data_IF_972080849593
#
_entry.id   IF_972080849593
#
_cell.length_a   1.000
_cell.length_b   1.000
_cell.length_c   1.000
_cell.angle_alpha   90.00
_cell.angle_beta   90.00
_cell.angle_gamma   90.00
#
_symmetry.space_group_name_H-M   'P 1'
#
loop_
_entity.id
_entity.type
_entity.pdbx_description
1 polymer ?
#
# COMPACT_ATOMS: atom_id res chain seq x y z
N UNK A 1 -8.28 -25.02 5.00
CA UNK A 1 -8.08 -23.87 5.37
C UNK A 1 -7.77 -22.92 3.88
N UNK A 2 -8.01 -21.81 4.23
CA UNK A 2 -8.08 -20.64 2.59
C UNK A 2 -6.71 -20.42 2.41
N UNK A 3 -6.54 -20.48 1.13
CA UNK A 3 -4.74 -20.48 1.10
C UNK A 3 -4.80 -18.44 0.81
N UNK A 4 -5.60 -17.92 1.35
CA UNK A 4 -5.88 -17.00 1.38
C UNK A 4 -5.15 -16.39 2.57
N UNK A 5 -5.22 -16.99 3.96
CA UNK A 5 -4.88 -16.60 5.04
C UNK A 5 -3.26 -16.52 5.64
N UNK A 6 -2.97 -15.59 6.55
CA UNK A 6 -1.53 -15.63 7.22
C UNK A 6 -1.60 -15.02 8.67
N UNK A 7 -0.77 -16.08 9.62
CA UNK A 7 -1.03 -15.87 10.76
C UNK A 7 -0.17 -14.33 11.05
N UNK A 8 -0.15 -13.47 12.23
CA UNK A 8 1.19 -12.88 12.33
C UNK A 8 2.28 -13.41 12.44
N UNK A 9 2.16 -14.36 13.64
CA UNK A 9 3.88 -15.30 13.40
C UNK A 9 4.12 -16.00 12.51
N UNK A 10 3.39 -16.29 11.36
CA UNK A 10 3.85 -16.53 10.14
C UNK A 10 4.67 -15.90 9.25
N UNK A 11 4.80 -14.44 9.51
CA UNK A 11 5.12 -13.27 8.76
C UNK A 11 6.64 -13.75 8.15
N UNK A 12 7.21 -13.43 9.11
CA UNK A 12 8.92 -13.43 10.16
C UNK A 12 9.31 -14.85 9.20
N UNK A 13 9.20 -15.81 9.40
CA UNK A 13 9.50 -17.28 8.78
C UNK A 13 9.41 -17.84 7.27
N UNK A 14 7.58 -17.13 6.91
CA UNK A 14 7.52 -16.77 5.26
C UNK A 14 8.55 -16.18 4.43
N UNK A 15 8.54 -14.58 5.19
CA UNK A 15 9.73 -13.71 4.60
C UNK A 15 11.01 -14.33 4.77
N UNK A 16 11.24 -15.04 5.78
CA UNK A 16 12.82 -15.11 5.75
C UNK A 16 13.14 -16.47 4.71
N UNK A 17 12.01 -17.61 4.62
CA UNK A 17 12.39 -18.85 4.01
C UNK A 17 12.15 -18.15 2.17
N UNK A 18 11.26 -17.36 1.92
CA UNK A 18 11.20 -16.87 0.49
C UNK A 18 12.10 -16.17 0.08
N UNK A 19 12.60 -15.21 0.66
CA UNK A 19 13.95 -14.22 0.56
C UNK A 19 15.22 -14.93 0.62
N UNK A 20 15.05 -16.19 1.51
CA UNK A 20 16.80 -16.85 1.86
C UNK A 20 17.51 -16.06 2.35
N UNK A 21 16.60 -14.59 3.74
CA UNK A 21 17.83 -14.06 4.74
C UNK A 21 17.38 -14.57 5.76
N UNK A 22 18.17 -13.70 6.91
CA UNK A 22 17.70 -14.13 8.28
C UNK A 22 16.19 -14.21 8.69
N UNK A 23 16.09 -14.57 10.02
CA UNK A 23 15.12 -13.84 10.52
C UNK A 23 14.96 -12.64 10.93
N UNK A 24 15.96 -12.03 11.68
CA UNK A 24 16.41 -10.58 11.95
C UNK A 24 15.85 -9.62 11.24
N UNK A 25 16.87 -9.98 9.61
CA UNK A 25 16.53 -9.41 8.04
C UNK A 25 15.00 -9.46 8.21
N UNK A 26 14.66 -10.70 7.83
CA UNK A 26 12.79 -10.61 7.92
C UNK A 26 12.18 -9.40 8.96
N UNK A 27 12.09 -9.83 9.73
CA UNK A 27 11.77 -8.62 10.56
C UNK A 27 12.02 -7.14 10.56
N UNK A 28 13.06 -6.53 10.50
CA UNK A 28 13.41 -5.86 9.82
C UNK A 28 12.71 -4.92 8.70
N UNK A 29 12.33 -5.87 7.73
CA UNK A 29 12.34 -5.50 6.39
C UNK A 29 10.26 -5.44 6.55
N UNK A 30 9.97 -6.43 7.21
CA UNK A 30 8.78 -6.29 7.64
C UNK A 30 8.11 -4.96 8.47
N UNK A 31 8.93 -5.01 9.25
CA UNK A 31 9.49 -3.58 10.49
C UNK A 31 9.06 -2.24 9.69
N UNK A 32 9.98 -2.13 8.24
CA UNK A 32 10.06 -1.20 7.94
C UNK A 32 8.89 -0.55 6.89
N UNK A 33 7.99 -1.95 6.75
CA UNK A 33 6.78 -1.54 5.33
C UNK A 33 5.93 -1.17 6.62
N UNK A 34 5.67 -1.74 7.90
CA UNK A 34 4.51 -1.47 8.41
C UNK A 34 4.96 0.12 8.74
N UNK A 35 6.05 0.74 9.29
CA UNK A 35 6.36 2.05 9.47
C UNK A 35 5.58 2.63 8.46
N UNK A 36 5.96 1.90 6.85
CA UNK A 36 5.89 3.16 5.62
C UNK A 36 4.14 3.50 5.71
N UNK A 37 3.63 2.10 5.77
CA UNK A 37 2.14 2.01 6.10
C UNK A 37 1.55 2.93 7.08
N UNK A 38 2.22 2.89 7.90
CA UNK A 38 1.82 4.12 9.85
C UNK A 38 1.87 5.74 9.08
N UNK A 39 3.27 5.90 8.14
CA UNK A 39 3.21 7.31 7.97
C UNK A 39 2.29 7.49 7.03
N UNK A 40 1.66 7.06 5.89
CA UNK A 40 0.84 6.76 4.66
C UNK A 40 -0.67 7.17 5.67
N UNK A 41 -1.20 6.03 6.30
CA UNK A 41 -2.80 5.78 6.67
C UNK A 41 -2.61 7.02 8.04
N UNK A 42 -1.71 6.79 9.30
CA UNK A 42 -1.44 7.15 10.62
C UNK A 42 -2.57 8.41 10.72
N UNK A 43 -2.17 9.56 9.60
CA UNK A 43 -2.33 10.53 9.72
C UNK A 43 -3.57 10.84 8.90
N UNK A 44 -4.29 10.23 8.15
CA UNK A 44 -5.31 10.21 7.02
C UNK A 44 -6.15 8.98 7.39
N UNK A 45 -6.21 8.18 8.26
CA UNK A 45 -7.38 7.59 9.12
C UNK A 45 -6.87 6.73 10.28
N UNK A 46 -6.33 7.40 10.69
CA UNK A 46 -6.33 6.99 12.58
C UNK A 46 -5.00 6.07 12.47
N UNK A 47 -4.82 5.81 14.07
CA UNK A 47 -3.51 4.79 14.49
C UNK A 47 -4.36 3.57 14.35
N UNK A 48 -5.83 2.96 14.07
CA UNK A 48 -5.99 1.63 14.28
C UNK A 48 -6.06 0.91 12.54
N UNK A 49 -5.64 -0.70 12.88
CA UNK A 49 -5.48 -0.91 11.23
C UNK A 49 -6.84 -1.55 10.91
N UNK A 50 -7.44 -1.70 9.39
CA UNK A 50 -8.58 -2.06 9.30
C UNK A 50 -8.81 -3.42 9.63
N UNK A 51 -9.63 -4.02 10.04
CA UNK A 51 -10.73 -5.35 10.23
C UNK A 51 -10.65 -6.26 9.10
N UNK A 52 -10.61 -5.66 8.38
CA UNK A 52 -10.35 -6.54 7.15
C UNK A 52 -9.16 -6.84 6.83
N UNK A 53 -8.43 -6.46 7.11
CA UNK A 53 -7.13 -6.85 6.81
C UNK A 53 -6.35 -7.25 7.83
N UNK A 54 -6.55 -6.93 9.03
CA UNK A 54 -6.25 -7.69 10.50
C UNK A 54 -6.95 -7.51 10.97
N UNK A 55 -7.25 -8.89 11.92
CA UNK A 55 -8.06 -9.26 12.92
C UNK A 55 -7.92 -10.04 13.94
N UNK A 56 -8.49 -10.13 15.01
CA UNK A 56 -7.75 -11.48 16.35
C UNK A 56 -9.04 -12.26 15.91
N UNK A 57 -8.22 -13.82 15.82
CA UNK A 57 -9.45 -14.92 15.98
C UNK A 57 -9.16 -15.64 16.83
N UNK A 58 -9.02 -17.00 16.78
CA UNK A 58 -9.09 -17.93 17.78
C UNK A 58 -7.34 -19.23 17.64
N UNK A 59 -7.17 -19.68 18.43
CA UNK A 59 -6.00 -20.63 17.84
C UNK A 59 -5.75 -21.69 16.70
N UNK A 60 -7.60 -21.54 16.32
CA UNK A 60 -7.73 -22.83 15.66
C UNK A 60 -8.92 -22.47 14.94
N UNK A 61 -9.43 -21.28 14.82
CA UNK A 61 -10.29 -20.59 13.81
C UNK A 61 -9.74 -19.43 13.52
N UNK A 62 -10.07 -19.15 12.45
CA UNK A 62 -9.74 -17.71 11.64
C UNK A 62 -10.99 -16.58 11.82
N UNK A 63 -11.80 -17.40 12.58
CA UNK A 63 -13.16 -16.57 12.42
C UNK A 63 -12.55 -15.31 13.63
N UNK A 64 -13.35 -14.02 13.16
CA UNK A 64 -13.41 -12.61 13.83
C UNK A 64 -13.86 -13.22 15.65
N UNK A 65 -13.03 -12.67 16.48
CA UNK A 65 -13.67 -12.72 17.96
C UNK A 65 -14.61 -11.79 18.19
N UNK A 66 -15.66 -12.14 18.86
CA UNK A 66 -16.74 -11.60 19.33
C UNK A 66 -16.52 -10.64 20.37
N UNK A 67 -15.16 -10.65 20.72
CA UNK A 67 -14.77 -9.72 21.90
C UNK A 67 -14.55 -8.30 21.47
N UNK A 68 -14.50 -7.98 19.91
CA UNK A 68 -14.26 -6.58 19.60
C UNK A 68 -12.48 -6.30 19.55
N UNK A 69 -11.59 -7.12 19.35
CA UNK A 69 -10.31 -6.83 19.47
C UNK A 69 -10.37 -5.64 18.53
N UNK A 70 -9.56 -4.31 18.64
CA UNK A 70 -8.82 -3.29 17.78
C UNK A 70 -7.45 -3.20 17.84
N UNK A 71 -6.40 -3.60 16.86
CA UNK A 71 -5.28 -3.94 16.44
C UNK A 71 -5.03 -2.35 16.11
N UNK A 72 -4.21 -1.79 16.85
CA UNK A 72 -3.01 -0.74 15.64
C UNK A 72 -1.57 -0.91 15.27
N UNK A 73 -0.98 0.28 14.56
CA UNK A 73 0.16 0.37 14.25
C UNK A 73 1.50 0.03 15.48
N UNK A 74 0.85 0.37 16.42
CA UNK A 74 1.87 0.70 17.00
C UNK A 74 2.13 -0.64 18.20
N UNK A 75 1.50 -1.87 18.13
CA UNK A 75 1.56 -2.69 18.61
C UNK A 75 2.39 -4.21 17.37
N UNK A 76 2.18 -3.53 16.05
CA UNK A 76 2.19 -3.87 15.22
C UNK A 76 4.30 -3.54 14.96
N UNK A 77 4.66 -2.44 14.84
CA UNK A 77 5.55 -2.01 15.05
C UNK A 77 6.44 -2.73 16.16
N UNK A 78 5.93 -2.67 17.38
CA UNK A 78 6.51 -3.07 18.51
C UNK A 78 7.14 -4.60 18.50
N UNK A 79 6.03 -5.31 18.00
CA UNK A 79 6.46 -6.86 17.37
C UNK A 79 7.49 -6.90 16.74
N UNK A 80 7.66 -6.45 15.48
CA UNK A 80 8.67 -6.70 14.23
C UNK A 80 9.97 -5.90 14.72
N UNK A 81 9.97 -4.85 15.57
CA UNK A 81 11.34 -4.47 15.88
C UNK A 81 11.68 -5.48 17.25
N UNK A 82 10.97 -6.00 18.18
CA UNK A 82 11.61 -6.57 18.83
C UNK A 82 12.04 -8.02 17.98
N UNK A 83 11.48 -8.94 17.77
CA UNK A 83 11.60 -9.52 16.70
C UNK A 83 13.28 -9.27 15.79
N UNK A 84 13.39 -8.17 14.89
CA UNK A 84 14.57 -7.78 14.57
C UNK A 84 15.81 -7.71 15.60
N UNK A 85 15.61 -7.20 16.53
CA UNK A 85 16.99 -6.75 18.09
C UNK A 85 16.76 -8.13 18.66
N UNK A 86 16.27 -9.52 18.54
CA UNK A 86 15.81 -10.52 19.01
C UNK A 86 17.00 -11.83 18.69
N UNK A 87 17.98 -12.34 19.13
CA UNK A 87 18.95 -13.54 18.53
C UNK A 87 18.40 -14.88 18.89
N UNK A 88 17.07 -14.38 19.73
CA UNK A 88 16.21 -15.85 19.87
C UNK A 88 15.37 -15.53 20.72
N UNK A 89 13.77 -15.63 20.27
CA UNK A 89 12.77 -16.45 20.79
C UNK A 89 11.99 -15.10 21.94
N UNK A 90 11.13 -14.29 21.37
CA UNK A 90 10.11 -13.80 22.81
C UNK A 90 9.44 -12.48 22.54
N UNK A 91 9.34 -12.05 20.82
CA UNK A 91 7.84 -11.44 21.21
C UNK A 91 6.90 -12.28 20.12
N UNK A 92 6.47 -12.97 21.33
CA UNK A 92 4.91 -13.83 21.04
C UNK A 92 3.86 -12.89 20.96
N UNK A 93 3.51 -12.10 21.76
CA UNK A 93 2.70 -11.25 22.31
C UNK A 93 2.57 -10.00 21.64
N UNK A 94 1.34 -9.17 21.31
CA UNK A 94 0.77 -8.25 20.43
C UNK A 94 0.09 -7.66 21.69
N UNK A 95 0.15 -6.18 21.88
CA UNK A 95 -0.60 -5.54 23.05
C UNK A 95 -1.74 -4.95 21.84
N UNK A 96 -3.09 -4.90 21.84
CA UNK A 96 -4.38 -4.87 21.59
C UNK A 96 -4.68 -4.03 22.49
N UNK A 97 -6.29 -3.57 21.93
CA UNK A 97 -7.27 -2.92 23.13
C UNK A 97 -8.61 -3.98 22.60
N UNK A 98 -8.72 -4.17 24.32
CA UNK A 98 -10.22 -5.41 23.85
C UNK A 98 -11.49 -4.71 24.24
N UNK A 99 -12.31 -4.74 23.20
CA UNK A 99 -14.06 -3.60 23.67
C UNK A 99 -14.66 -4.16 24.91
N UNK A 100 -14.32 -6.14 24.93
CA UNK A 100 -14.92 -6.39 26.19
C UNK A 100 -14.62 -6.10 27.32
N UNK A 101 -13.53 -6.10 27.68
CA UNK A 101 -13.10 -5.52 28.78
C UNK A 101 -12.62 -4.24 29.36
N UNK A 102 -12.95 -3.14 27.53
CA UNK A 102 -12.35 -2.15 28.03
C UNK A 102 -11.26 -1.27 28.33
N UNK A 103 -10.08 -2.46 27.98
CA UNK A 103 -8.95 -2.46 28.35
C UNK A 103 -7.76 -3.01 27.10
N UNK A 104 -6.45 -2.29 27.46
CA UNK A 104 -5.66 -2.86 26.90
C UNK A 104 -5.15 -4.49 27.41
N UNK A 105 -4.76 -5.56 26.36
CA UNK A 105 -4.51 -6.87 26.45
C UNK A 105 -3.51 -7.03 25.30
N UNK A 106 -2.71 -8.37 25.93
CA UNK A 106 -1.29 -8.63 25.59
C UNK A 106 -2.29 -9.80 24.83
N UNK A 107 -2.38 -10.53 23.42
CA UNK A 107 -2.43 -11.38 23.00
C UNK A 107 -1.32 -11.98 22.20
N UNK A 108 -1.32 -13.34 21.66
CA UNK A 108 -0.46 -14.35 21.31
C UNK A 108 -0.66 -13.70 19.65
N UNK A 109 0.68 -13.85 18.80
CA UNK A 109 0.44 -12.97 17.46
C UNK A 109 -0.57 -14.79 16.81
N UNK A 110 0.24 -15.58 17.60
CA UNK A 110 -0.55 -17.02 16.70
C UNK A 110 -1.90 -16.59 16.70
N UNK A 111 -2.79 -15.78 17.07
CA UNK A 111 -3.95 -15.69 16.86
C UNK A 111 -4.73 -14.79 16.22
N UNK A 112 -3.50 -13.66 15.72
CA UNK A 112 -4.03 -12.85 14.85
C UNK A 112 -3.88 -13.17 13.25
N UNK A 113 -4.86 -12.80 12.43
CA UNK A 113 -5.10 -13.61 10.97
C UNK A 113 -5.15 -11.92 10.37
N UNK A 114 -4.70 -12.15 8.95
CA UNK A 114 -4.39 -11.76 8.04
C UNK A 114 -4.71 -11.85 6.91
N UNK A 115 -5.55 -11.55 6.17
CA UNK A 115 -6.72 -11.71 4.49
C UNK A 115 -4.53 -11.29 3.37
N UNK A 116 -4.15 -11.68 2.87
CA UNK A 116 -2.87 -12.06 1.69
C UNK A 116 -3.48 -10.73 1.00
N UNK A 117 -4.67 -11.57 0.19
CA UNK A 117 -5.53 -10.51 -0.57
C UNK A 117 -5.40 -8.88 0.01
N UNK A 118 -5.74 -8.66 1.17
CA UNK A 118 -6.33 -7.49 1.74
C UNK A 118 -5.12 -6.69 2.36
N UNK A 119 -4.42 -7.55 2.21
CA UNK A 119 -3.36 -7.25 2.93
C UNK A 119 -1.83 -6.39 1.74
N UNK A 120 -2.25 -7.41 0.20
CA UNK A 120 -1.63 -7.13 -0.29
C UNK A 120 -2.33 -5.81 -1.34
N UNK A 121 -3.87 -5.41 -1.28
CA UNK A 121 -4.28 -4.22 -1.64
C UNK A 121 -4.11 -3.13 -0.97
N UNK A 122 -3.76 -3.45 0.61
CA UNK A 122 -3.57 -2.13 1.36
C UNK A 122 -2.05 -1.76 1.10
N UNK A 123 -1.16 -2.62 1.10
CA UNK A 123 0.00 -2.24 0.83
C UNK A 123 0.58 -1.39 -0.71
N UNK A 124 0.16 -2.42 -1.70
CA UNK A 124 0.35 -1.33 -3.27
C UNK A 124 -0.91 -0.33 -3.19
N UNK A 125 -1.86 -0.09 -2.18
CA UNK A 125 -2.15 1.48 -2.51
C UNK A 125 -1.81 2.69 -1.14
N UNK A 126 -0.82 1.59 -0.73
CA UNK A 126 -0.28 3.63 -0.04
C UNK A 126 1.16 3.59 -1.30
N UNK A 127 1.26 2.94 -2.33
CA UNK A 127 2.39 2.84 -3.30
C UNK A 127 3.53 2.51 -2.75
N UNK A 128 3.88 1.41 -1.58
CA UNK A 128 4.45 0.33 -1.25
C UNK A 128 4.74 -0.75 -1.64
N UNK A 129 5.98 -0.87 -2.40
CA UNK A 129 6.46 -2.43 -2.80
C UNK A 129 5.88 -3.98 -1.80
N UNK A 130 4.88 -4.19 -2.78
CA UNK A 130 4.57 -5.42 -1.82
C UNK A 130 5.43 -7.15 -1.57
N UNK A 131 5.71 -7.16 -0.94
CA UNK A 131 6.78 -8.20 -0.64
C UNK A 131 5.53 -9.46 -1.41
N UNK A 132 6.78 -10.62 -2.14
CA UNK A 132 6.00 -11.38 -3.10
C UNK A 132 5.30 -12.56 -1.97
N UNK A 133 6.06 -12.65 -1.32
CA UNK A 133 5.54 -14.15 0.01
C UNK A 133 4.13 -14.05 0.52
N UNK A 134 3.35 -12.74 0.12
CA UNK A 134 2.63 -12.34 0.61
C UNK A 134 1.55 -13.13 -0.33
N UNK A 135 1.54 -13.22 -1.21
CA UNK A 135 0.48 -14.07 -2.43
C UNK A 135 0.75 -15.62 -2.25
N UNK A 136 1.66 -16.27 -0.96
CA UNK A 136 1.99 -17.62 -0.89
C UNK A 136 2.02 -18.50 -2.00
N UNK A 137 2.45 -19.53 -1.64
CA UNK A 137 3.24 -20.65 -1.93
C UNK A 137 2.72 -21.45 -3.42
N UNK A 138 1.22 -21.46 -3.37
CA UNK A 138 0.75 -22.14 -4.46
C UNK A 138 0.84 -22.22 -5.94
N UNK A 139 1.14 -20.36 -6.23
CA UNK A 139 1.82 -19.95 -7.19
C UNK A 139 3.03 -20.53 -7.38
N UNK A 140 3.88 -21.47 -6.88
CA UNK A 140 5.41 -21.99 -6.74
C UNK A 140 5.18 -23.40 -7.95
N UNK A 141 4.14 -24.45 -8.41
CA UNK A 141 4.14 -25.38 -8.96
C UNK A 141 3.67 -25.04 -10.27
N UNK A 142 3.12 -23.79 -10.84
CA UNK A 142 2.85 -22.97 -11.54
C UNK A 142 4.40 -22.18 -12.55
N UNK A 143 5.09 -22.58 -11.60
CA UNK A 143 6.57 -21.30 -12.09
C UNK A 143 6.92 -22.02 -13.41
N UNK A 144 6.44 -22.25 -14.40
CA UNK A 144 7.17 -22.36 -15.38
C UNK A 144 6.43 -21.14 -16.39
N UNK A 145 5.03 -20.72 -16.43
CA UNK A 145 4.06 -20.45 -17.27
C UNK A 145 3.24 -18.86 -17.20
N UNK A 146 3.10 -19.00 -15.63
CA UNK A 146 1.37 -18.60 -15.30
C UNK A 146 2.40 -16.73 -14.97
N UNK A 147 4.00 -17.08 -13.90
CA UNK A 147 4.55 -15.98 -13.59
C UNK A 147 4.74 -14.61 -14.51
N UNK A 148 4.68 -14.77 -15.85
CA UNK A 148 4.71 -13.91 -16.66
C UNK A 148 2.75 -12.76 -16.53
N UNK A 149 1.95 -13.21 -16.06
CA UNK A 149 0.65 -12.65 -16.62
C UNK A 149 0.17 -11.79 -14.83
N UNK A 150 0.40 -12.73 -13.99
CA UNK A 150 -0.14 -12.18 -12.88
C UNK A 150 1.03 -11.13 -12.15
N UNK A 151 1.86 -11.25 -12.51
CA UNK A 151 2.62 -10.27 -11.78
C UNK A 151 2.94 -9.35 -12.93
N UNK A 152 2.54 -9.24 -14.40
CA UNK A 152 2.46 -8.43 -15.07
C UNK A 152 0.92 -7.45 -14.78
N UNK A 153 -0.04 -8.54 -14.27
CA UNK A 153 -1.43 -7.22 -13.73
C UNK A 153 -1.15 -6.87 -12.29
N UNK A 154 -0.22 -7.92 -11.65
CA UNK A 154 -0.23 -6.62 -10.16
C UNK A 154 1.10 -5.45 -10.46
N UNK A 155 1.65 -5.16 -11.42
CA UNK A 155 2.64 -4.25 -11.23
C UNK A 155 1.52 -3.38 -12.25
N UNK A 156 0.79 -3.75 -13.41
CA UNK A 156 -0.28 -2.85 -14.25
C UNK A 156 -1.45 -2.14 -12.77
N UNK A 157 -1.78 -2.61 -12.46
CA UNK A 157 -2.77 -2.30 -11.15
C UNK A 157 -1.98 -1.53 -10.10
N UNK A 158 -0.58 -1.74 -9.89
CA UNK A 158 0.24 -0.83 -8.96
C UNK A 158 0.39 0.31 -9.82
N UNK A 159 0.53 0.36 -11.14
CA UNK A 159 1.06 1.45 -12.04
C UNK A 159 -0.37 2.31 -11.92
N UNK A 160 -1.64 1.88 -11.99
CA UNK A 160 -3.00 2.46 -11.85
C UNK A 160 -2.87 2.94 -10.74
N UNK A 161 -3.05 2.06 -9.52
CA UNK A 161 -3.39 2.97 -8.51
C UNK A 161 -2.12 4.22 -8.58
N UNK A 162 -1.11 3.77 -9.05
CA UNK A 162 -0.49 5.65 -8.73
C UNK A 162 -0.83 6.42 -9.35
N UNK A 163 -1.29 6.23 -11.03
CA UNK A 163 -1.71 6.87 -11.47
C UNK A 163 -3.25 7.85 -10.99
N UNK A 164 -4.33 6.82 -10.40
CA UNK A 164 -5.20 7.49 -9.86
C UNK A 164 -4.92 8.19 -8.71
N UNK A 165 -4.36 7.85 -7.55
CA UNK A 165 -3.90 8.59 -6.37
C UNK A 165 -3.06 9.70 -6.76
N UNK A 166 -1.97 9.96 -8.12
CA UNK A 166 -1.79 10.96 -8.91
C UNK A 166 -2.71 12.31 -8.90
N UNK A 167 -3.39 11.27 -10.33
CA UNK A 167 -4.67 12.40 -10.35
C UNK A 167 -5.98 12.90 -9.84
N UNK A 168 -5.92 12.25 -8.35
CA UNK A 168 -6.63 13.33 -7.52
C UNK A 168 -5.62 14.15 -6.63
N UNK A 169 -4.78 13.86 -6.20
CA UNK A 169 -4.06 14.62 -5.63
C UNK A 169 -3.93 16.30 -6.42
N UNK A 170 -3.63 15.83 -7.75
CA UNK A 170 -3.87 17.19 -8.88
C UNK A 170 -4.48 17.86 -8.49
N UNK A 171 -5.47 16.72 -8.49
CA UNK A 171 -7.18 18.02 -8.07
C UNK A 171 -7.00 19.04 -7.00
N UNK A 172 -7.00 18.48 -5.96
CA UNK A 172 -6.71 18.99 -4.67
C UNK A 172 -5.65 20.37 -4.85
N UNK A 173 -4.32 20.14 -5.47
CA UNK A 173 -2.92 20.94 -5.79
C UNK A 173 -3.65 22.38 -6.57
N UNK A 174 -4.42 21.66 -7.60
CA UNK A 174 -4.90 22.77 -8.92
C UNK A 174 -6.00 23.69 -7.86
N UNK A 175 -7.61 22.61 -6.89
CA UNK A 175 -7.91 23.56 -6.53
C UNK A 175 -7.33 24.42 -5.02
N UNK A 176 -6.48 24.13 -4.72
CA UNK A 176 -5.64 24.79 -3.47
C UNK A 176 -4.90 26.07 -4.07
N UNK A 177 -4.34 25.73 -5.29
CA UNK A 177 -3.71 27.17 -6.19
C UNK A 177 -4.99 27.93 -6.20
N UNK A 178 -5.79 27.65 -6.63
CA UNK A 178 -7.12 28.76 -7.25
C UNK A 178 -8.12 29.54 -5.85
N UNK A 179 -7.68 28.47 -5.24
CA UNK A 179 -8.08 29.06 -3.57
C UNK A 179 -7.59 30.06 -2.84
N UNK A 180 -7.94 30.97 -2.28
CA UNK A 180 -7.44 32.84 -2.01
C UNK A 180 -6.49 32.30 -0.46
N UNK A 181 -5.48 31.94 -0.94
CA UNK A 181 -4.46 31.62 0.35
C UNK A 181 -3.59 32.64 0.85
N UNK A 182 -3.31 32.82 1.98
CA UNK A 182 -2.32 33.97 2.11
C UNK A 182 -1.34 33.21 1.93
N UNK A 183 -0.11 33.16 0.53
CA UNK A 183 0.50 31.86 0.47
C UNK A 183 2.01 33.59 0.43
N UNK A 184 3.44 33.08 0.83
CA UNK A 184 4.47 33.65 0.77
C UNK A 184 4.65 33.86 -0.93
N UNK A 185 5.92 34.64 -1.10
CA UNK A 185 6.12 34.65 -2.61
C UNK A 185 6.56 33.27 -3.09
N UNK A 186 7.09 32.55 -2.84
CA UNK A 186 7.56 31.27 -3.41
C UNK A 186 6.42 30.09 -3.78
N UNK A 187 5.11 30.34 -2.66
CA UNK A 187 3.94 29.72 -2.89
C UNK A 187 3.11 30.01 -3.88
N UNK A 188 2.88 31.90 -3.99
CA UNK A 188 2.42 32.06 -5.16
C UNK A 188 3.05 32.12 -6.07
N UNK A 189 4.53 32.29 -6.89
CA UNK A 189 4.93 31.41 -7.97
C UNK A 189 4.55 30.40 -8.08
N UNK A 190 4.33 29.10 -7.35
CA UNK A 190 4.27 28.00 -7.44
C UNK A 190 2.49 27.36 -7.98
N UNK A 191 1.57 28.29 -7.28
CA UNK A 191 0.37 29.04 -7.51
C UNK A 191 -0.08 29.17 -8.45
N UNK A 192 0.47 29.98 -9.48
CA UNK A 192 0.80 30.84 -10.68
C UNK A 192 1.39 29.69 -12.02
N UNK A 193 2.43 28.91 -11.44
CA UNK A 193 2.72 27.61 -12.31
C UNK A 193 1.94 26.41 -12.39
N UNK A 194 0.78 25.98 -11.04
CA UNK A 194 0.11 24.98 -11.62
C UNK A 194 -1.28 25.40 -12.47
N UNK A 195 -1.67 26.47 -11.95
CA UNK A 195 -2.44 27.80 -12.63
C UNK A 195 -2.40 27.43 -14.22
N UNK A 196 -1.43 28.20 -14.55
CA UNK A 196 -0.78 27.96 -16.18
C UNK A 196 -0.99 26.68 -16.88
N UNK A 197 -0.40 25.75 -15.77
CA UNK A 197 0.24 24.70 -16.48
C UNK A 197 -1.78 23.50 -16.48
N UNK A 198 -2.46 23.75 -15.53
CA UNK A 198 -3.43 22.91 -15.40
C UNK A 198 -4.40 23.98 -17.12
N UNK A 199 -4.30 24.89 -17.18
CA UNK A 199 -4.98 25.78 -18.07
C UNK A 199 -4.46 24.89 -19.76
N UNK A 200 -3.58 24.68 -19.40
CA UNK A 200 -3.16 24.10 -20.74
C UNK A 200 -3.72 22.61 -20.98
N UNK A 201 -3.90 22.01 -20.42
CA UNK A 201 -5.10 20.79 -19.67
C UNK A 201 -6.54 20.84 -20.65
N UNK A 202 -6.71 22.41 -21.00
CA UNK A 202 -8.18 22.53 -21.47
C UNK A 202 -7.75 22.99 -23.23
N UNK A 203 -6.63 22.58 -23.72
CA UNK A 203 -6.21 22.96 -25.18
C UNK A 203 -7.01 22.04 -25.95
N UNK A 204 -7.61 22.53 -27.32
CA UNK A 204 -8.52 21.47 -28.57
C UNK A 204 -6.94 21.59 -29.19
N UNK A 205 -6.18 21.60 -28.82
CA UNK A 205 -4.84 21.73 -30.11
C UNK A 205 -4.96 20.52 -31.06
N UNK A 206 -5.09 20.16 -32.13
CA UNK A 206 -5.36 18.86 -32.98
C UNK A 206 -3.90 17.96 -32.43
N UNK A 207 -2.49 18.53 -32.17
CA UNK A 207 -0.92 17.81 -32.00
C UNK A 207 -1.26 17.81 -30.00
N UNK A 208 -2.54 18.28 -29.42
CA UNK A 208 -2.28 18.31 -27.47
C UNK A 208 -1.61 16.39 -27.45
N UNK A 209 -0.25 16.67 -26.55
CA UNK A 209 0.29 15.46 -25.86
C UNK A 209 -0.44 15.45 -24.45
N UNK A 210 -1.22 15.17 -24.10
CA UNK A 210 -2.56 15.06 -22.87
C UNK A 210 -1.15 14.28 -21.58
N UNK A 211 -0.81 13.30 -22.16
CA UNK A 211 0.24 12.78 -21.22
C UNK A 211 0.88 13.42 -20.58
N UNK A 212 1.64 14.18 -21.16
CA UNK A 212 3.13 14.94 -21.67
C UNK A 212 2.26 16.32 -20.18
N UNK A 213 1.11 16.98 -20.70
CA UNK A 213 0.57 18.01 -19.80
C UNK A 213 0.27 17.48 -18.56
N UNK A 214 -0.23 16.47 -18.41
CA UNK A 214 -0.57 16.10 -16.71
C UNK A 214 0.88 15.30 -16.45
N UNK A 215 1.91 15.09 -16.58
CA UNK A 215 3.24 14.93 -16.18
C UNK A 215 3.34 16.12 -15.79
N UNK A 216 3.62 17.21 -16.43
CA UNK A 216 4.47 18.78 -16.26
C UNK A 216 3.35 19.13 -14.77
N UNK A 217 2.18 18.91 -15.09
CA UNK A 217 1.39 19.40 -13.70
C UNK A 217 1.70 19.19 -12.99
N UNK A 218 1.97 17.58 -12.73
CA UNK A 218 2.54 16.59 -11.46
C UNK A 218 3.11 17.53 -10.86
N UNK A 219 4.35 17.66 -11.90
CA UNK A 219 6.14 17.71 -11.61
C UNK A 219 5.99 19.66 -10.75
N UNK A 220 5.11 20.46 -11.53
CA UNK A 220 4.88 21.71 -10.52
C UNK A 220 4.21 21.77 -9.08
N UNK A 221 3.05 20.76 -9.46
CA UNK A 221 2.43 20.61 -8.25
C UNK A 221 3.13 19.64 -7.06
N UNK A 222 4.49 19.19 -7.76
CA UNK A 222 5.05 18.37 -6.21
C UNK A 222 4.30 17.08 -6.03
N UNK A 223 3.37 16.51 -7.08
CA UNK A 223 2.38 15.48 -6.71
C UNK A 223 3.50 14.05 -7.13
N UNK A 224 3.45 13.21 -6.43
CA UNK A 224 4.03 11.62 -6.62
C UNK A 224 3.25 11.27 -7.67
N UNK A 225 3.82 11.11 -9.23
CA UNK A 225 3.00 10.47 -10.32
C UNK A 225 3.83 9.21 -10.80
N UNK A 226 2.96 8.39 -11.53
CA UNK A 226 4.24 7.74 -12.63
C UNK A 226 4.90 8.63 -13.60
N UNK A 227 5.91 8.17 -13.51
CA UNK A 227 7.02 9.59 -14.55
C UNK A 227 7.11 9.00 -15.54
N UNK A 228 6.60 7.52 -15.76
CA UNK A 228 6.98 7.34 -17.22
C UNK A 228 5.48 7.89 -18.49
N UNK A 229 5.71 8.18 -19.12
CA UNK A 229 4.48 8.99 -20.58
C UNK A 229 4.38 7.80 -21.16
N UNK A 230 5.29 6.43 -21.09
CA UNK A 230 4.50 5.54 -22.43
C UNK A 230 3.93 4.67 -21.58
N UNK A 231 3.73 4.54 -19.88
CA UNK A 231 3.39 4.37 -19.41
C UNK A 231 1.69 4.47 -19.55
N UNK A 232 1.42 6.02 -19.13
CA UNK A 232 0.44 7.15 -18.96
C UNK A 232 -0.37 6.56 -20.61
N UNK A 233 0.55 7.15 -21.70
CA UNK A 233 -0.59 6.65 -22.54
C UNK A 233 -0.61 5.62 -22.94
N UNK A 234 -0.30 4.10 -22.49
CA UNK A 234 -0.79 2.92 -22.88
C UNK A 234 -2.07 2.99 -21.90
N UNK A 235 -2.35 3.44 -20.93
CA UNK A 235 -3.72 3.78 -20.15
C UNK A 235 -4.93 4.31 -20.74
N UNK A 236 -4.20 5.42 -21.21
CA UNK A 236 -5.21 6.38 -21.49
C UNK A 236 -5.55 6.09 -23.03
N UNK A 237 -4.84 5.81 -24.20
CA UNK A 237 -5.19 5.26 -25.26
C UNK A 237 -5.85 3.85 -25.49
N UNK A 238 -6.42 2.99 -24.38
CA UNK A 238 -7.59 2.15 -24.49
C UNK A 238 -6.18 0.60 -24.73
N UNK A 239 -6.92 -0.26 -24.44
CA UNK A 239 -6.10 -1.49 -25.46
C UNK A 239 -7.09 -1.65 -26.52
N UNK A 240 -6.83 -1.32 -27.53
CA UNK A 240 -7.26 -1.45 -29.52
C UNK A 240 -7.52 -2.48 -28.79
N UNK A 241 -8.46 -3.24 -29.19
CA UNK A 241 -8.74 -4.50 -29.59
C UNK A 241 -8.22 -5.28 -30.76
N UNK A 242 -7.38 -6.51 -30.31
CA UNK A 242 -6.84 -7.07 -31.64
C UNK A 242 -8.34 -7.48 -32.60
N UNK A 243 -8.64 -7.10 -33.27
CA UNK A 243 -9.04 -7.33 -34.31
C UNK A 243 -9.39 -8.97 -34.87
N UNK A 244 -10.70 -9.59 -34.78
CA UNK A 244 -10.75 -10.88 -35.26
C UNK A 244 -10.03 -11.02 -36.71
N UNK A 245 -9.49 -12.04 -36.90
CA UNK A 245 -9.17 -13.58 -37.84
C UNK A 245 -9.35 -15.14 -37.83
#
# INVERSE_FOLDING_TARGET
MSADLIRLSDFVPEYARYYEVSPQEAAHDLYEIIEALFQEYAVRQGKLLPEHVFWVGGARSSQPSSKGYELDFGGLRKYFKALAGSSGAEASLLDCFCGADSDYTSIPARVVYSSRASLFEWIVSAGIESPNFILGIDGLEEGGRRNSVEGLQAKELGYISKIISGLVNLVFEVDKAHSEQQLDKAGRERADKIKREASKLRNERKNFDLPKAILSLAEEAGVDMCKDARAFRRYMEGRSRPGKR
#
